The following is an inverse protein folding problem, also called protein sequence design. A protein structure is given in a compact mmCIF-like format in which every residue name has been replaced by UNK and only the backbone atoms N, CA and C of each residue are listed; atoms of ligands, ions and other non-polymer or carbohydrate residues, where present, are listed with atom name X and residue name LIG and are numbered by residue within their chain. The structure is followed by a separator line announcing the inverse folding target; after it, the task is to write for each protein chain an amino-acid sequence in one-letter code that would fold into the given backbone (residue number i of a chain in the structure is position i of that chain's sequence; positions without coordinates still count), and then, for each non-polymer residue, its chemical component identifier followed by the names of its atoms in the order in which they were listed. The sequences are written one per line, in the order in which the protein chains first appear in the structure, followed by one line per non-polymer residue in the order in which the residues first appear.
data_IF_014429327689
#
_entry.id   IF_014429327689
#
_cell.length_a   1.000
_cell.length_b   1.000
_cell.length_c   1.000
_cell.angle_alpha   90.00
_cell.angle_beta   90.00
_cell.angle_gamma   90.00
#
_symmetry.space_group_name_H-M   'P 1'
#
loop_
_entity.id
_entity.type
_entity.pdbx_description
1 polymer ?
#
# COMPACT_ATOMS: atom_id res chain seq x y z
N UNK A 1 59.55 46.71 -11.93
CA UNK A 1 59.11 45.99 -11.61
C UNK A 1 58.46 44.79 -10.10
N UNK A 2 57.29 45.59 -9.40
CA UNK A 2 57.56 45.39 -7.68
C UNK A 2 57.16 43.55 -7.69
N UNK A 3 57.58 43.59 -6.89
CA UNK A 3 57.79 42.08 -5.79
C UNK A 3 56.33 41.56 -5.68
N UNK A 4 55.54 42.65 -5.30
CA UNK A 4 53.85 41.82 -4.83
C UNK A 4 53.10 41.82 -6.41
N UNK A 5 53.76 41.84 -7.38
CA UNK A 5 53.19 41.45 -8.82
C UNK A 5 53.73 39.76 -9.22
N UNK A 6 54.55 39.88 -8.46
CA UNK A 6 55.04 38.22 -9.20
C UNK A 6 54.57 37.31 -7.77
N UNK A 7 54.68 37.60 -6.95
CA UNK A 7 53.86 36.92 -5.67
C UNK A 7 52.22 36.58 -5.85
N UNK A 8 51.67 37.60 -6.72
CA UNK A 8 50.01 37.33 -6.82
C UNK A 8 50.07 36.70 -8.88
N UNK A 9 51.28 36.66 -9.03
CA UNK A 9 50.89 35.49 -10.41
C UNK A 9 51.31 34.15 -10.64
N UNK A 10 52.31 33.95 -9.41
CA UNK A 10 52.70 33.16 -9.10
C UNK A 10 51.83 31.87 -8.33
N UNK A 11 51.04 32.55 -7.00
CA UNK A 11 50.53 31.84 -6.24
C UNK A 11 48.87 32.17 -6.40
N UNK A 12 48.73 33.40 -6.55
CA UNK A 12 46.93 33.67 -6.37
C UNK A 12 46.37 32.93 -7.84
N UNK A 13 46.82 33.65 -9.48
CA UNK A 13 46.56 33.26 -10.41
C UNK A 13 46.01 31.82 -10.89
N UNK A 14 47.11 30.77 -10.38
CA UNK A 14 46.26 29.39 -10.41
C UNK A 14 44.84 28.51 -10.06
N UNK A 15 44.79 29.43 -8.58
CA UNK A 15 43.60 28.63 -8.05
C UNK A 15 42.46 29.84 -8.12
N UNK A 16 42.56 30.88 -9.42
CA UNK A 16 41.46 32.00 -9.03
C UNK A 16 40.04 31.16 -10.26
N UNK A 17 40.60 30.32 -10.58
CA UNK A 17 40.15 29.30 -12.02
C UNK A 17 39.01 28.75 -11.37
N UNK A 18 39.84 28.01 -10.42
CA UNK A 18 38.83 27.20 -9.21
C UNK A 18 37.59 27.95 -8.43
N UNK A 19 38.40 29.15 -7.70
CA UNK A 19 37.58 29.67 -7.35
C UNK A 19 36.07 30.15 -7.82
N UNK A 20 36.28 30.53 -9.46
CA UNK A 20 35.52 31.06 -10.43
C UNK A 20 34.29 29.97 -10.42
N UNK A 21 34.85 28.76 -10.63
CA UNK A 21 34.01 27.59 -10.83
C UNK A 21 33.16 27.50 -9.59
N UNK A 22 33.59 27.55 -8.56
CA UNK A 22 32.76 27.31 -6.95
C UNK A 22 31.62 28.37 -7.21
N UNK A 23 32.08 29.62 -7.58
CA UNK A 23 31.01 30.85 -7.13
C UNK A 23 30.33 30.11 -8.49
N UNK A 24 30.39 29.83 -9.68
CA UNK A 24 28.85 29.68 -10.42
C UNK A 24 28.26 28.90 -9.98
N UNK A 25 29.11 27.69 -9.50
CA UNK A 25 28.34 26.16 -9.36
C UNK A 25 27.27 27.01 -8.23
N UNK A 26 27.93 27.43 -6.88
CA UNK A 26 27.06 27.75 -5.86
C UNK A 26 26.39 28.98 -6.46
N UNK A 27 26.17 30.31 -7.16
CA UNK A 27 25.57 30.78 -7.95
C UNK A 27 24.13 29.90 -8.59
N UNK A 28 24.43 28.43 -9.52
CA UNK A 28 23.66 28.19 -10.08
C UNK A 28 23.17 27.15 -9.07
N UNK A 29 23.39 26.37 -8.27
CA UNK A 29 22.99 25.45 -6.97
C UNK A 29 21.47 26.92 -6.78
N UNK A 30 22.15 27.69 -6.19
CA UNK A 30 20.59 28.67 -5.20
C UNK A 30 19.95 29.19 -6.31
N UNK A 31 20.20 29.43 -7.90
CA UNK A 31 19.20 29.87 -8.99
C UNK A 31 18.37 28.66 -8.87
N UNK A 32 18.94 27.30 -9.06
CA UNK A 32 17.98 26.26 -8.86
C UNK A 32 17.29 26.08 -8.03
N UNK A 33 17.79 26.02 -6.18
CA UNK A 33 16.95 25.90 -5.48
C UNK A 33 15.63 26.97 -5.54
N UNK A 34 15.66 28.29 -5.96
CA UNK A 34 14.92 29.55 -6.07
C UNK A 34 13.93 29.11 -7.17
N UNK A 35 14.32 28.28 -8.26
CA UNK A 35 13.57 28.07 -9.31
C UNK A 35 12.72 26.61 -8.72
N UNK A 36 13.30 26.22 -7.85
CA UNK A 36 12.67 24.79 -7.55
C UNK A 36 11.82 25.01 -6.78
N UNK A 37 11.96 26.17 -5.46
CA UNK A 37 11.46 26.75 -4.10
C UNK A 37 9.83 27.38 -5.50
N UNK A 38 9.95 28.16 -6.22
CA UNK A 38 8.53 28.85 -6.66
C UNK A 38 7.95 27.53 -7.59
N UNK A 39 8.68 27.24 -8.72
CA UNK A 39 7.64 26.51 -9.37
C UNK A 39 7.05 24.83 -9.25
N UNK A 40 8.26 24.09 -8.30
CA UNK A 40 8.28 22.71 -8.69
C UNK A 40 7.54 22.82 -7.52
N UNK A 41 7.72 22.91 -6.20
CA UNK A 41 7.27 22.85 -4.64
C UNK A 41 5.99 22.84 -4.92
N UNK A 42 5.29 24.15 -5.02
CA UNK A 42 3.72 24.29 -5.03
C UNK A 42 2.99 23.25 -6.09
N UNK A 43 3.63 22.64 -6.87
CA UNK A 43 2.98 21.71 -8.28
C UNK A 43 2.61 20.21 -7.41
N UNK A 44 4.04 19.83 -6.89
CA UNK A 44 4.16 18.75 -5.58
C UNK A 44 2.66 18.75 -4.49
N UNK A 45 3.24 19.65 -4.11
CA UNK A 45 2.25 20.09 -2.50
C UNK A 45 0.73 19.59 -2.81
N UNK A 46 0.34 20.46 -4.60
CA UNK A 46 -1.09 20.26 -4.72
C UNK A 46 -1.19 18.84 -5.31
N UNK A 47 -0.49 18.33 -6.35
CA UNK A 47 -0.64 16.99 -6.09
C UNK A 47 -0.62 16.16 -5.07
N UNK A 48 0.28 16.22 -4.27
CA UNK A 48 0.17 15.43 -3.03
C UNK A 48 -1.05 15.61 -2.00
N UNK A 49 -1.91 16.83 -1.95
CA UNK A 49 -3.00 17.52 -1.30
C UNK A 49 -4.15 16.60 -2.09
N UNK A 50 -4.39 16.46 -3.42
CA UNK A 50 -5.33 15.90 -4.60
C UNK A 50 -5.28 14.64 -3.47
N UNK A 51 -3.47 13.70 -4.44
CA UNK A 51 -3.74 12.15 -3.60
C UNK A 51 -4.13 11.93 -2.28
N UNK A 52 -3.80 13.00 -1.11
CA UNK A 52 -4.66 13.02 0.13
C UNK A 52 -6.16 13.04 0.40
N UNK A 53 -7.03 14.04 -0.08
CA UNK A 53 -8.24 14.28 -0.78
C UNK A 53 -8.76 13.08 -1.30
N UNK A 54 -8.27 12.36 -2.74
CA UNK A 54 -8.96 11.51 -3.31
C UNK A 54 -8.66 10.24 -1.98
N UNK A 55 -7.86 10.00 -1.45
CA UNK A 55 -7.95 8.71 -1.09
C UNK A 55 -9.03 8.91 0.41
N UNK A 56 -8.92 9.76 1.24
CA UNK A 56 -10.09 10.30 1.93
C UNK A 56 -11.78 10.23 1.30
N UNK A 57 -11.83 10.09 -0.14
CA UNK A 57 -13.27 9.87 -0.23
C UNK A 57 -13.24 8.27 -1.32
N UNK A 58 -12.62 7.83 -0.90
CA UNK A 58 -12.67 6.41 -1.42
C UNK A 58 -13.18 5.60 -0.17
N UNK A 59 -14.63 4.58 -0.42
CA UNK A 59 -14.89 3.55 0.58
C UNK A 59 -13.56 2.96 1.07
N UNK A 60 -13.97 2.50 2.29
CA UNK A 60 -12.46 2.06 3.15
C UNK A 60 -12.84 0.00 2.17
N UNK A 61 -11.86 -0.02 1.79
CA UNK A 61 -12.03 -1.48 1.12
C UNK A 61 -12.01 -2.41 2.60
N UNK A 62 -12.77 -3.25 2.44
CA UNK A 62 -12.42 -4.80 3.43
C UNK A 62 -12.58 -5.97 2.43
N UNK A 63 -11.56 -6.28 2.46
CA UNK A 63 -11.33 -7.89 1.98
C UNK A 63 -11.94 -8.85 2.97
N UNK A 64 -12.34 -9.96 2.15
CA UNK A 64 -13.03 -11.33 2.66
C UNK A 64 -12.48 -12.28 2.18
N UNK A 65 -11.23 -13.27 2.95
CA UNK A 65 -10.58 -14.21 2.56
C UNK A 65 -10.62 -15.43 2.89
N UNK A 66 -10.80 -16.34 1.99
CA UNK A 66 -11.86 -17.95 1.77
C UNK A 66 -10.88 -18.89 1.79
N UNK A 67 -10.19 -19.15 2.37
CA UNK A 67 -8.84 -20.57 2.50
C UNK A 67 -9.67 -21.76 2.13
N UNK A 68 -9.14 -22.73 1.39
CA UNK A 68 -10.31 -24.08 0.85
C UNK A 68 -9.09 -24.85 0.43
N UNK A 69 -9.18 -26.24 0.11
CA UNK A 69 -8.94 -27.16 -0.11
C UNK A 69 -9.67 -28.31 -0.66
N UNK A 70 -9.30 -28.88 -1.77
CA UNK A 70 -10.25 -29.62 -2.45
C UNK A 70 -10.40 -31.49 -2.06
N UNK A 71 -9.36 -31.36 -1.41
CA UNK A 71 -9.23 -32.44 -0.55
C UNK A 71 -10.27 -32.69 0.94
N UNK A 72 -10.56 -31.70 1.32
CA UNK A 72 -10.75 -31.59 2.32
C UNK A 72 -12.89 -31.65 2.82
N UNK A 73 -12.99 -32.88 3.20
CA UNK A 73 -14.52 -33.10 3.05
C UNK A 73 -15.61 -31.89 3.64
N UNK A 74 -15.04 -31.34 4.97
CA UNK A 74 -15.71 -30.06 5.18
C UNK A 74 -15.78 -28.89 4.02
N UNK A 75 -14.72 -28.73 3.33
CA UNK A 75 -14.63 -27.66 2.42
C UNK A 75 -15.55 -27.80 1.29
N UNK A 76 -15.69 -29.21 1.08
CA UNK A 76 -17.16 -29.29 -0.05
C UNK A 76 -18.67 -29.11 0.02
N UNK A 77 -18.54 -28.92 1.26
CA UNK A 77 -20.04 -28.08 1.79
C UNK A 77 -20.43 -26.51 2.13
N UNK A 78 -18.78 -25.92 2.51
CA UNK A 78 -18.92 -24.65 2.88
C UNK A 78 -18.40 -24.11 1.29
N UNK A 79 -17.98 -24.47 0.24
CA UNK A 79 -17.74 -24.11 -1.13
C UNK A 79 -19.46 -23.32 -1.88
N UNK A 80 -20.43 -23.86 -1.38
CA UNK A 80 -21.80 -23.51 -2.14
C UNK A 80 -21.74 -22.34 -1.25
N UNK A 81 -22.11 -22.35 0.02
CA UNK A 81 -21.98 -21.53 0.57
C UNK A 81 -21.66 -20.13 0.55
N UNK A 82 -20.60 -20.12 0.51
CA UNK A 82 -19.21 -18.83 0.16
C UNK A 82 -19.89 -18.49 -1.25
N UNK A 83 -20.17 -19.22 -2.13
CA UNK A 83 -20.16 -18.86 -3.29
C UNK A 83 -21.60 -18.14 -3.12
N UNK A 84 -22.60 -18.69 -2.78
CA UNK A 84 -23.78 -17.89 -2.65
C UNK A 84 -24.23 -16.47 -1.85
N UNK A 85 -23.25 -16.46 -0.51
CA UNK A 85 -22.73 -15.10 -0.09
C UNK A 85 -21.62 -14.21 -0.91
N UNK A 86 -20.46 -14.71 -1.83
CA UNK A 86 -19.77 -13.85 -2.28
C UNK A 86 -20.53 -13.61 -3.75
N UNK A 87 -21.18 -14.02 -4.37
CA UNK A 87 -22.20 -13.77 -5.45
C UNK A 87 -23.45 -12.22 -4.64
N UNK A 88 -23.64 -12.27 -3.63
CA UNK A 88 -24.43 -11.07 -2.85
C UNK A 88 -24.00 -10.24 -2.41
N UNK A 89 -22.80 -10.16 -1.52
CA UNK A 89 -22.02 -9.26 -1.46
C UNK A 89 -20.71 -8.62 -2.25
N UNK A 90 -20.43 -9.21 -3.19
CA UNK A 90 -19.19 -8.73 -3.33
C UNK A 90 -18.77 -8.00 -4.56
N UNK A 91 -17.97 -6.72 -4.44
CA UNK A 91 -18.08 -5.77 -5.32
C UNK A 91 -19.21 -4.56 -4.84
N UNK A 92 -20.07 -5.26 -3.57
CA UNK A 92 -21.12 -4.06 -3.63
C UNK A 92 -20.16 -3.14 -2.32
N UNK A 93 -20.57 -2.06 -2.02
CA UNK A 93 -20.21 -0.52 -1.17
C UNK A 93 -21.82 -0.77 0.32
N UNK A 94 -21.40 -0.98 1.59
CA UNK A 94 -22.24 -1.68 2.29
C UNK A 94 -21.32 -0.35 3.39
N UNK A 95 -22.40 -0.09 4.34
CA UNK A 95 -22.34 0.90 5.39
C UNK A 95 -20.61 2.39 5.16
N UNK A 96 -20.55 2.12 3.82
CA UNK A 96 -19.12 3.15 3.10
C UNK A 96 -18.01 2.33 2.87
N UNK A 97 -18.07 0.90 3.72
CA UNK A 97 -17.33 0.20 2.84
C UNK A 97 -17.25 -0.56 1.47
N UNK A 98 -16.18 -0.67 0.68
CA UNK A 98 -16.37 -1.98 -0.42
C UNK A 98 -16.01 -2.83 -0.05
N UNK A 99 -16.56 -3.62 -0.07
CA UNK A 99 -16.06 -5.45 -0.36
C UNK A 99 -15.85 -6.22 -1.05
N UNK A 100 -14.92 -7.23 -0.91
CA UNK A 100 -13.88 -7.80 -2.06
C UNK A 100 -13.77 -9.04 -1.29
N UNK A 101 -14.51 -10.02 -2.12
CA UNK A 101 -14.30 -11.55 -1.60
C UNK A 101 -13.86 -12.34 -2.67
N UNK A 102 -12.18 -12.84 -1.53
CA UNK A 102 -10.63 -13.79 -2.47
C UNK A 102 -11.12 -14.67 -1.88
N UNK A 103 -11.16 -15.65 -2.91
CA UNK A 103 -11.11 -16.93 -2.41
C UNK A 103 -9.35 -17.53 -3.15
N UNK A 104 -8.83 -18.42 -2.09
CA UNK A 104 -7.71 -19.00 -2.17
C UNK A 104 -7.45 -20.39 -2.33
N UNK A 105 -7.19 -21.26 -3.26
CA UNK A 105 -6.89 -22.65 -2.93
C UNK A 105 -5.57 -22.93 -2.77
N UNK A 106 -5.57 -23.89 -1.71
CA UNK A 106 -5.05 -24.22 -0.72
C UNK A 106 -4.17 -25.98 -1.18
N UNK A 107 -5.06 -26.74 -2.51
CA UNK A 107 -5.19 -28.01 -3.08
C UNK A 107 -3.78 -28.37 -3.17
N UNK A 108 -3.19 -27.66 -4.29
CA UNK A 108 -1.65 -28.23 -4.13
C UNK A 108 -0.16 -27.80 -3.39
N UNK A 109 -0.91 -26.53 -2.90
CA UNK A 109 0.08 -26.04 -1.78
C UNK A 109 0.40 -27.24 -0.45
N UNK A 110 1.47 -27.60 -0.34
CA UNK A 110 2.42 -28.07 0.92
C UNK A 110 1.50 -27.67 1.83
N UNK A 111 0.65 -27.22 2.84
CA UNK A 111 -0.11 -26.73 3.61
C UNK A 111 0.50 -25.53 4.60
N UNK A 112 1.97 -25.34 4.50
CA UNK A 112 2.74 -24.55 5.70
C UNK A 112 3.48 -23.44 4.75
N UNK A 113 4.08 -23.67 3.31
CA UNK A 113 4.98 -23.04 2.69
C UNK A 113 4.58 -21.93 1.79
N UNK A 114 2.79 -21.80 1.60
CA UNK A 114 2.65 -20.65 0.95
C UNK A 114 2.30 -19.45 1.68
N UNK A 115 3.22 -18.42 0.63
CA UNK A 115 3.37 -16.94 1.38
C UNK A 115 1.85 -16.34 1.89
N UNK A 116 0.49 -16.73 1.07
CA UNK A 116 -0.23 -16.22 1.92
C UNK A 116 -0.94 -17.08 2.99
N UNK A 117 -0.68 -18.33 3.17
CA UNK A 117 -1.27 -19.23 4.26
C UNK A 117 -0.15 -18.73 5.13
N UNK A 118 0.77 -18.45 5.39
CA UNK A 118 1.66 -17.49 6.32
C UNK A 118 1.24 -16.24 6.64
N UNK A 119 0.86 -15.75 5.23
CA UNK A 119 0.32 -13.96 6.07
C UNK A 119 -0.51 -13.86 6.96
N UNK A 120 -1.58 -15.06 6.62
CA UNK A 120 -2.54 -14.57 7.49
C UNK A 120 -3.01 -16.12 8.30
N UNK A 121 -2.01 -16.91 8.84
CA UNK A 121 -2.07 -17.44 9.41
C UNK A 121 -2.88 -18.52 9.89
N UNK A 122 -3.00 -19.21 8.86
CA UNK A 122 -3.85 -20.11 8.26
C UNK A 122 -3.94 -21.67 8.80
N UNK A 123 -4.04 -22.02 9.61
CA UNK A 123 -3.75 -23.35 10.52
C UNK A 123 -4.62 -24.60 9.60
N UNK A 124 -5.47 -24.50 9.07
CA UNK A 124 -6.23 -25.74 8.63
C UNK A 124 -7.00 -24.70 8.04
N UNK A 125 -8.22 -25.57 7.10
CA UNK A 125 -9.41 -25.54 6.41
C UNK A 125 -10.97 -26.08 6.81
N UNK A 126 -11.85 -25.59 6.16
CA UNK A 126 -11.96 -24.00 5.55
C UNK A 126 -11.91 -23.08 6.71
N UNK A 127 -10.99 -22.21 6.33
CA UNK A 127 -11.03 -21.10 7.03
C UNK A 127 -11.26 -19.52 6.00
N UNK A 128 -12.06 -18.12 6.98
CA UNK A 128 -12.07 -17.16 6.74
C UNK A 128 -11.67 -16.82 7.09
N UNK A 129 -11.04 -15.08 6.88
CA UNK A 129 -10.62 -14.20 7.36
C UNK A 129 -10.91 -12.94 6.86
N UNK A 130 -11.23 -11.80 7.70
CA UNK A 130 -11.69 -10.89 7.33
C UNK A 130 -10.74 -9.47 7.67
N UNK A 131 -9.85 -8.60 6.64
CA UNK A 131 -9.34 -7.74 7.08
C UNK A 131 -10.46 -5.99 6.79
N UNK A 132 -10.22 -5.30 7.73
CA UNK A 132 -10.77 -4.34 7.78
C UNK A 132 -9.86 -3.19 8.51
N UNK A 133 -9.36 -1.77 7.73
CA UNK A 133 -8.77 -0.99 8.38
C UNK A 133 -6.73 -1.45 8.93
N UNK A 134 -6.46 -2.59 8.16
CA UNK A 134 -5.62 -3.54 8.16
C UNK A 134 -5.51 -4.33 9.25
N UNK A 135 -6.29 -4.61 9.88
CA UNK A 135 -6.31 -5.84 10.94
C UNK A 135 -7.46 -6.72 10.55
N UNK A 136 -6.44 -8.18 10.42
CA UNK A 136 -6.78 -9.33 10.18
C UNK A 136 -8.05 -9.94 11.68
N UNK A 137 -9.01 -10.54 11.11
CA UNK A 137 -10.47 -10.69 11.86
C UNK A 137 -10.83 -12.42 11.54
N UNK A 138 -10.83 -13.43 12.60
CA UNK A 138 -11.08 -14.47 12.07
C UNK A 138 -12.45 -14.99 12.48
N UNK A 139 -12.84 -15.76 11.29
CA UNK A 139 -14.22 -15.96 11.75
C UNK A 139 -14.22 -17.51 11.91
N UNK A 140 -14.67 -17.74 13.04
CA UNK A 140 -14.63 -19.14 13.71
C UNK A 140 -16.13 -19.68 13.74
N UNK A 141 -16.87 -19.47 13.02
CA UNK A 141 -18.58 -20.39 13.40
C UNK A 141 -18.63 -21.13 12.00
N UNK A 142 -19.62 -21.76 11.95
CA UNK A 142 -20.25 -22.75 11.00
C UNK A 142 -19.82 -21.74 9.76
N UNK A 143 -18.86 -22.39 8.55
CA UNK A 143 -19.69 -21.37 7.38
C UNK A 143 -21.24 -21.86 6.71
N UNK A 144 -22.09 -21.05 7.05
CA UNK A 144 -23.22 -20.81 5.80
C UNK A 144 -23.17 -19.03 5.39
N UNK A 145 -24.44 -19.08 4.48
CA UNK A 145 -24.52 -17.86 3.83
C UNK A 145 -24.86 -17.08 5.19
N UNK A 146 -25.80 -17.10 6.27
CA UNK A 146 -26.39 -16.82 7.27
C UNK A 146 -25.70 -16.18 7.96
N UNK A 147 -24.70 -17.72 8.32
CA UNK A 147 -23.61 -16.81 9.93
C UNK A 147 -22.78 -15.78 8.90
N UNK A 148 -21.97 -15.85 7.28
CA UNK A 148 -20.94 -15.34 6.86
C UNK A 148 -21.96 -13.52 6.82
N UNK A 149 -23.15 -13.35 6.03
CA UNK A 149 -23.97 -12.51 6.10
C UNK A 149 -24.35 -11.58 7.23
N UNK A 150 -24.09 -12.43 8.52
CA UNK A 150 -24.00 -11.77 9.94
C UNK A 150 -22.87 -11.54 10.56
N UNK A 151 -21.83 -11.86 10.25
CA UNK A 151 -20.60 -11.51 10.03
C UNK A 151 -20.32 -10.09 10.10
N UNK A 152 -20.10 -10.47 8.82
CA UNK A 152 -20.26 -8.78 8.09
C UNK A 152 -20.70 -7.88 8.35
N UNK A 153 -21.90 -7.96 8.68
CA UNK A 153 -22.94 -6.88 8.58
C UNK A 153 -22.33 -6.14 10.34
N UNK A 154 -22.46 -7.19 11.27
CA UNK A 154 -22.10 -6.88 12.72
C UNK A 154 -20.39 -6.54 12.58
N UNK A 155 -19.35 -6.73 11.54
CA UNK A 155 -17.93 -6.21 11.68
C UNK A 155 -18.25 -4.95 10.87
N UNK A 156 -19.44 -4.73 9.88
CA UNK A 156 -19.41 -3.37 9.45
C UNK A 156 -20.05 -2.36 10.42
N UNK A 157 -21.08 -2.79 11.68
CA UNK A 157 -21.48 -1.70 12.27
C UNK A 157 -20.40 -1.55 13.55
N UNK A 158 -19.63 -2.50 13.83
CA UNK A 158 -18.67 -1.91 15.02
C UNK A 158 -17.40 -0.87 14.63
#
# INVERSE_FOLDING_TARGET
MSIANTLYYDFIYPYKTQFIILFFFFLFSIFGYYAYSRFAKPKIETKNAENISNMAQRPEEIEIHFFYADWCPHCTKAKPEWNSFKNTISGKEMNGFRINCIETDCTETNTTNSPIIQKFNVDSFPTVKMVKGGKQISFDSRLTNDTLTKFVTTMLNS
#
